data_IF_009137158167
#
_entry.id   IF_009137158167
#
_cell.length_a   1.000
_cell.length_b   1.000
_cell.length_c   1.000
_cell.angle_alpha   90.00
_cell.angle_beta   90.00
_cell.angle_gamma   90.00
#
_symmetry.space_group_name_H-M   'P 1'
#
loop_
_entity.id
_entity.type
_entity.pdbx_description
1 polymer ?
#
# COMPACT_ATOMS: atom_id res chain seq x y z
N UNK A 1 -40.72 -4.67 -5.93
CA UNK A 1 -39.73 -5.11 -4.64
C UNK A 1 -40.12 -4.69 -3.82
N UNK A 2 -39.64 -4.40 -2.29
CA UNK A 2 -39.59 -4.26 -1.04
C UNK A 2 -38.17 -2.75 -1.08
N UNK A 3 -39.16 -1.61 -0.72
CA UNK A 3 -38.37 -0.34 -0.79
C UNK A 3 -37.14 -0.85 0.10
N UNK A 4 -36.92 -1.31 1.01
CA UNK A 4 -35.70 -1.85 1.69
C UNK A 4 -34.76 -2.40 1.06
N UNK A 5 -34.72 -2.79 0.14
CA UNK A 5 -33.78 -3.90 -0.72
C UNK A 5 -33.29 -2.88 -1.88
N UNK A 6 -31.79 -3.00 -2.04
CA UNK A 6 -31.50 -2.41 -3.36
C UNK A 6 -30.41 -3.61 -3.72
N UNK A 7 -30.53 -3.90 -4.71
CA UNK A 7 -29.87 -4.82 -5.98
C UNK A 7 -28.95 -4.43 -6.98
N UNK A 8 -27.69 -4.83 -6.47
CA UNK A 8 -26.71 -4.30 -8.12
C UNK A 8 -25.97 -5.92 -8.41
N UNK A 9 -26.39 -5.72 -9.80
CA UNK A 9 -25.50 -6.88 -10.46
C UNK A 9 -24.86 -6.20 -11.80
N UNK A 10 -23.58 -6.61 -11.89
CA UNK A 10 -23.04 -6.83 -12.97
C UNK A 10 -21.60 -7.47 -13.21
N UNK A 11 -21.36 -7.33 -14.31
CA UNK A 11 -19.84 -8.06 -14.74
C UNK A 11 -19.73 -7.29 -15.37
N UNK A 12 -18.01 -7.58 -15.76
CA UNK A 12 -16.77 -7.01 -16.68
C UNK A 12 -16.50 -8.18 -17.30
N UNK A 13 -16.27 -7.96 -18.70
CA UNK A 13 -15.77 -8.51 -19.76
C UNK A 13 -14.33 -8.04 -20.14
N UNK A 14 -13.21 -8.62 -20.60
CA UNK A 14 -12.28 -8.34 -21.28
C UNK A 14 -11.82 -9.55 -21.75
N UNK A 15 -10.69 -9.20 -23.10
CA UNK A 15 -10.10 -10.23 -23.89
C UNK A 15 -8.28 -9.53 -23.90
N UNK A 16 -7.81 -10.16 -23.87
CA UNK A 16 -6.34 -9.77 -23.66
C UNK A 16 -5.36 -10.61 -24.52
N UNK A 17 -4.80 -10.09 -25.44
CA UNK A 17 -4.54 -11.23 -26.24
C UNK A 17 -2.78 -10.39 -26.52
N UNK A 18 -1.94 -11.99 -26.52
CA UNK A 18 -0.50 -11.36 -26.23
C UNK A 18 0.44 -13.06 -27.40
N UNK A 19 1.28 -12.84 -27.94
CA UNK A 19 2.05 -13.91 -28.86
C UNK A 19 1.09 -14.74 -29.12
N UNK A 20 0.58 -16.09 -29.34
CA UNK A 20 -0.28 -16.92 -29.65
C UNK A 20 -1.13 -17.16 -28.44
N UNK A 21 -1.75 -16.35 -27.68
CA UNK A 21 -2.68 -16.46 -26.25
C UNK A 21 -3.29 -15.81 -26.26
N UNK A 22 -4.58 -15.94 -26.17
CA UNK A 22 -5.78 -15.03 -25.49
C UNK A 22 -6.15 -15.49 -24.56
N UNK A 23 -6.52 -14.45 -23.21
CA UNK A 23 -7.26 -14.38 -22.35
C UNK A 23 -8.28 -14.23 -22.39
N UNK A 24 -9.28 -14.67 -21.83
CA UNK A 24 -10.42 -14.26 -21.47
C UNK A 24 -11.28 -14.02 -20.52
N UNK A 25 -11.76 -13.24 -19.82
CA UNK A 25 -12.16 -13.10 -18.72
C UNK A 25 -14.14 -12.49 -18.39
N UNK A 26 -14.70 -13.22 -17.55
CA UNK A 26 -16.15 -12.57 -17.33
C UNK A 26 -15.91 -12.13 -15.54
N UNK A 27 -15.71 -11.02 -15.46
CA UNK A 27 -15.78 -10.61 -13.83
C UNK A 27 -17.28 -10.15 -13.03
N UNK A 28 -18.10 -11.39 -12.39
CA UNK A 28 -19.28 -10.44 -11.95
C UNK A 28 -18.86 -10.05 -11.20
N UNK A 29 -19.51 -9.25 -10.58
CA UNK A 29 -20.21 -8.34 -9.51
C UNK A 29 -21.75 -8.19 -8.73
N UNK A 30 -21.59 -8.58 -7.55
CA UNK A 30 -22.83 -8.28 -6.71
C UNK A 30 -22.80 -7.33 -5.63
N UNK A 31 -24.15 -6.82 -5.63
CA UNK A 31 -23.60 -5.85 -4.09
C UNK A 31 -25.03 -5.56 -3.71
N UNK A 32 -25.49 -6.04 -2.69
CA UNK A 32 -26.68 -5.79 -1.91
C UNK A 32 -26.72 -4.95 -0.60
N UNK A 33 -27.74 -3.98 -0.48
CA UNK A 33 -27.88 -3.31 0.45
C UNK A 33 -29.76 -3.74 0.81
N UNK A 34 -29.56 -3.91 2.02
CA UNK A 34 -30.73 -3.61 3.54
C UNK A 34 -31.01 -2.41 4.14
N UNK A 35 -31.63 -1.73 4.06
CA UNK A 35 -31.95 -0.30 4.76
C UNK A 35 -32.85 -0.79 6.18
N UNK A 36 -32.28 -1.27 7.15
CA UNK A 36 -32.40 -1.81 8.56
C UNK A 36 -33.55 -0.37 8.94
N UNK A 37 -33.56 0.79 8.95
CA UNK A 37 -34.06 2.85 9.41
C UNK A 37 -33.75 3.25 8.45
N UNK A 38 -34.46 4.50 8.52
CA UNK A 38 -34.15 5.57 8.44
C UNK A 38 -32.42 6.13 8.25
N UNK A 39 -31.59 5.77 9.14
CA UNK A 39 -30.83 6.23 9.82
C UNK A 39 -29.58 5.02 9.25
N UNK A 40 -30.03 3.88 9.38
CA UNK A 40 -28.93 2.68 8.97
C UNK A 40 -29.58 1.75 8.23
N UNK A 41 -27.85 0.99 7.44
CA UNK A 41 -28.23 -0.32 6.28
C UNK A 41 -27.28 -1.02 6.01
N UNK A 42 -27.42 -2.07 6.05
CA UNK A 42 -26.27 -3.33 5.97
C UNK A 42 -26.10 -3.22 4.40
N UNK A 43 -25.01 -3.53 4.12
CA UNK A 43 -24.07 -4.07 2.32
C UNK A 43 -23.57 -4.83 2.90
N UNK A 44 -23.85 -5.69 1.57
CA UNK A 44 -22.81 -6.89 1.34
C UNK A 44 -22.67 -7.27 0.00
N UNK A 45 -20.93 -7.38 -0.42
CA UNK A 45 -20.87 -7.63 -2.07
C UNK A 45 -19.42 -8.80 -2.34
N UNK A 46 -19.72 -9.24 -3.57
CA UNK A 46 -19.21 -9.95 -3.41
C UNK A 46 -18.42 -9.40 -5.36
N UNK A 47 -17.58 -9.30 -5.43
CA UNK A 47 -16.45 -8.89 -6.72
C UNK A 47 -15.83 -9.72 -6.74
N UNK A 48 -15.58 -10.29 -8.23
CA UNK A 48 -14.30 -10.35 -8.84
C UNK A 48 -13.49 -9.68 -10.04
N UNK A 49 -12.47 -9.89 -10.16
CA UNK A 49 -11.42 -8.94 -10.97
C UNK A 49 -10.45 -9.63 -11.33
N UNK A 50 -10.24 -9.00 -12.75
CA UNK A 50 -8.64 -10.02 -13.50
C UNK A 50 -7.81 -8.29 -14.15
N UNK A 51 -6.62 -8.80 -13.77
CA UNK A 51 -5.43 -7.54 -13.82
C UNK A 51 -4.82 -8.24 -15.33
N UNK A 52 -4.37 -7.28 -16.38
CA UNK A 52 -3.37 -7.67 -16.84
C UNK A 52 -2.08 -7.03 -17.27
N UNK A 53 -1.81 -6.21 -16.68
CA UNK A 53 -0.84 -5.38 -16.55
C UNK A 53 -0.60 -5.56 -15.24
N UNK A 54 0.61 -5.57 -14.83
CA UNK A 54 1.48 -5.69 -13.10
C UNK A 54 2.40 -4.52 -13.01
N UNK A 55 2.49 -4.14 -11.84
CA UNK A 55 3.72 -3.36 -11.52
C UNK A 55 4.37 -4.60 -10.65
N UNK A 56 5.76 -4.97 -10.97
CA UNK A 56 6.72 -5.85 -10.19
C UNK A 56 7.70 -4.58 -9.77
N UNK A 57 7.74 -4.68 -8.13
CA UNK A 57 8.75 -3.76 -7.64
C UNK A 57 9.95 -5.04 -6.87
N UNK A 58 10.93 -3.78 -6.63
CA UNK A 58 11.91 -4.48 -6.06
C UNK A 58 12.13 -3.92 -4.56
N UNK A 59 11.84 -2.91 -4.34
CA UNK A 59 11.95 -2.37 -3.08
C UNK A 59 10.32 -2.21 -2.26
N UNK A 60 10.79 -2.43 -0.81
CA UNK A 60 9.90 -1.94 -0.69
C UNK A 60 9.13 -0.25 -0.39
N UNK A 61 9.79 0.20 -1.41
CA UNK A 61 9.71 1.95 -2.06
C UNK A 61 9.21 1.54 -3.22
N UNK A 62 8.18 3.02 -3.54
CA UNK A 62 7.36 3.05 -4.93
C UNK A 62 8.76 3.72 -5.65
N UNK A 63 9.47 3.45 -6.12
CA UNK A 63 10.76 3.58 -6.94
C UNK A 63 10.69 4.08 -8.06
N UNK A 64 11.42 4.54 -9.18
CA UNK A 64 10.95 4.63 -10.21
C UNK A 64 11.80 3.73 -11.14
N UNK A 65 12.23 2.54 -10.76
CA UNK A 65 12.70 1.23 -10.98
C UNK A 65 11.82 0.58 -11.12
N UNK A 66 10.96 0.30 -10.71
CA UNK A 66 9.71 -0.14 -10.50
C UNK A 66 9.00 -0.47 -12.15
N UNK A 67 8.72 -1.50 -12.79
CA UNK A 67 8.23 -1.69 -14.13
C UNK A 67 6.60 -1.75 -13.73
N UNK A 68 5.77 -1.57 -15.28
CA UNK A 68 4.62 -2.22 -15.41
C UNK A 68 4.83 -3.26 -16.32
N UNK A 69 4.57 -4.39 -15.93
CA UNK A 69 4.66 -5.26 -16.92
C UNK A 69 3.02 -6.02 -17.63
N UNK A 70 3.21 -6.26 -18.53
CA UNK A 70 1.68 -7.22 -19.28
C UNK A 70 1.70 -8.33 -19.03
N UNK A 71 0.86 -9.53 -18.71
CA UNK A 71 0.17 -10.47 -19.02
C UNK A 71 1.22 -11.12 -20.12
N UNK A 72 1.99 -12.06 -20.01
CA UNK A 72 2.93 -13.00 -20.97
C UNK A 72 2.29 -14.41 -21.42
N UNK A 73 2.71 -15.29 -22.81
CA UNK A 73 2.34 -16.17 -22.97
C UNK A 73 2.81 -17.57 -21.23
N UNK A 74 3.60 -16.72 -20.32
CA UNK A 74 4.37 -17.68 -19.39
C UNK A 74 2.97 -17.19 -18.48
N UNK A 75 3.39 -16.27 -17.94
CA UNK A 75 2.62 -15.37 -17.03
C UNK A 75 0.81 -15.47 -16.97
N UNK A 76 0.14 -15.68 -16.09
CA UNK A 76 -1.15 -15.39 -16.23
C UNK A 76 -1.63 -14.27 -15.35
N UNK A 77 -2.47 -13.67 -16.13
CA UNK A 77 -4.15 -12.61 -15.56
C UNK A 77 -3.78 -12.99 -14.04
N UNK A 78 -3.49 -11.54 -13.18
CA UNK A 78 -3.69 -11.80 -11.65
C UNK A 78 -5.39 -11.89 -11.88
N UNK A 79 -5.71 -12.70 -10.39
CA UNK A 79 -7.42 -12.77 -10.80
C UNK A 79 -7.50 -12.50 -8.32
N UNK A 80 -8.27 -11.75 -8.62
CA UNK A 80 -8.82 -11.75 -7.41
C UNK A 80 -10.37 -11.54 -6.77
N UNK A 81 -10.92 -12.37 -5.76
CA UNK A 81 -12.07 -12.51 -5.51
C UNK A 81 -12.21 -12.04 -4.27
N UNK A 82 -12.53 -11.11 -3.86
CA UNK A 82 -13.34 -9.81 -2.53
C UNK A 82 -14.68 -10.39 -2.43
N UNK A 83 -15.03 -10.31 -0.93
CA UNK A 83 -16.15 -10.32 -0.03
C UNK A 83 -16.28 -9.44 0.27
N UNK A 84 -17.33 -8.25 1.05
CA UNK A 84 -17.11 -7.12 1.82
C UNK A 84 -18.74 -7.11 2.51
N UNK A 85 -18.94 -6.99 3.99
CA UNK A 85 -20.10 -6.73 4.62
C UNK A 85 -19.97 -5.87 5.43
N UNK A 86 -20.57 -4.92 5.98
CA UNK A 86 -20.70 -3.77 6.37
C UNK A 86 -21.85 -2.98 6.64
N UNK A 87 -21.48 -2.43 8.23
CA UNK A 87 -22.82 -1.83 8.65
C UNK A 87 -22.83 -0.16 7.85
N UNK A 88 -23.16 0.55 8.00
CA UNK A 88 -23.33 2.13 7.46
C UNK A 88 -24.71 2.77 8.31
N UNK A 89 -24.26 3.48 9.03
CA UNK A 89 -25.68 4.79 10.06
C UNK A 89 -25.12 5.92 9.89
N UNK A 90 -25.96 6.84 9.72
CA UNK A 90 -26.09 8.30 10.03
C UNK A 90 -27.33 8.37 11.02
N UNK A 91 -26.89 8.47 11.94
CA UNK A 91 -27.72 8.60 13.45
C UNK A 91 -28.39 9.97 13.58
N UNK A 92 -27.69 10.95 12.73
CA UNK A 92 -28.39 12.61 12.86
C UNK A 92 -27.82 13.16 11.82
N UNK A 93 -27.90 14.56 11.43
CA UNK A 93 -27.34 15.11 10.39
C UNK A 93 -25.79 15.59 10.47
N UNK A 94 -25.15 15.01 11.57
CA UNK A 94 -24.17 15.34 11.62
C UNK A 94 -23.18 14.04 11.77
N UNK A 95 -23.33 13.17 12.35
CA UNK A 95 -22.68 12.21 12.20
C UNK A 95 -22.56 11.00 11.01
N UNK A 96 -21.94 10.85 10.29
CA UNK A 96 -21.93 10.05 9.82
C UNK A 96 -20.49 8.47 10.04
N UNK A 97 -21.40 7.14 9.97
CA UNK A 97 -20.56 6.20 10.52
C UNK A 97 -20.09 4.85 9.96
N UNK A 98 -19.36 4.08 9.54
CA UNK A 98 -19.60 2.97 9.13
C UNK A 98 -18.40 1.97 9.75
N UNK A 99 -19.07 0.56 9.73
CA UNK A 99 -17.95 -0.47 9.90
C UNK A 99 -17.97 -1.70 8.52
N UNK A 100 -17.18 -2.01 8.04
CA UNK A 100 -17.07 -3.12 7.22
C UNK A 100 -15.92 -4.15 7.40
N UNK A 101 -16.18 -5.42 7.50
CA UNK A 101 -15.21 -6.27 7.21
C UNK A 101 -15.32 -7.36 5.88
N UNK A 102 -13.82 -7.35 5.49
CA UNK A 102 -13.75 -7.67 3.87
C UNK A 102 -12.86 -8.85 4.26
N UNK A 103 -12.80 -9.84 2.88
CA UNK A 103 -11.87 -10.76 3.20
C UNK A 103 -11.56 -10.83 0.81
N UNK A 104 -10.22 -11.17 0.84
CA UNK A 104 -10.10 -11.15 -0.36
C UNK A 104 -9.23 -12.05 -0.74
N UNK A 105 -8.94 -13.10 -1.66
CA UNK A 105 -8.29 -13.83 -2.12
C UNK A 105 -7.31 -13.24 -3.48
N UNK A 106 -6.39 -13.68 -4.04
CA UNK A 106 -5.70 -12.99 -4.95
C UNK A 106 -4.85 -14.40 -5.42
N UNK A 107 -5.21 -14.84 -6.92
CA UNK A 107 -4.27 -15.77 -7.80
C UNK A 107 -3.58 -15.27 -8.56
N UNK A 108 -2.10 -15.93 -9.10
CA UNK A 108 -1.08 -15.22 -10.04
C UNK A 108 -0.76 -13.63 -9.87
N UNK A 109 -0.77 -13.76 -8.55
CA UNK A 109 0.46 -12.44 -8.36
C UNK A 109 1.79 -12.53 -8.66
N UNK A 110 2.18 -11.83 -8.97
CA UNK A 110 4.04 -11.97 -9.43
C UNK A 110 4.88 -10.84 -8.56
N UNK A 111 5.83 -11.81 -8.67
CA UNK A 111 7.15 -11.50 -7.77
C UNK A 111 8.86 -11.91 -8.48
N UNK A 112 9.59 -11.16 -8.40
CA UNK A 112 11.09 -11.39 -8.55
C UNK A 112 11.32 -12.85 -7.83
N UNK A 113 12.11 -13.39 -8.43
CA UNK A 113 12.39 -15.01 -8.09
C UNK A 113 13.93 -14.63 -7.18
N UNK A 114 14.23 -13.37 -7.40
CA UNK A 114 15.31 -13.00 -6.19
C UNK A 114 15.25 -12.23 -5.14
N UNK A 115 15.61 -12.39 -3.97
CA UNK A 115 15.39 -11.84 -2.78
C UNK A 115 16.08 -10.54 -2.87
N UNK A 116 17.12 -10.02 -3.73
CA UNK A 116 17.74 -8.46 -3.62
C UNK A 116 17.55 -8.48 -5.12
N UNK A 117 16.34 -7.72 -5.64
CA UNK A 117 16.05 -6.88 -7.06
C UNK A 117 17.26 -7.48 -7.75
N UNK A 118 16.63 -7.58 -8.96
CA UNK A 118 17.44 -8.03 -10.13
C UNK A 118 16.94 -6.88 -10.91
N UNK A 119 17.49 -6.53 -11.95
CA UNK A 119 17.43 -5.57 -13.00
C UNK A 119 17.15 -6.59 -14.05
N UNK A 120 16.02 -7.06 -14.65
CA UNK A 120 15.30 -7.86 -15.33
C UNK A 120 15.89 -7.83 -16.95
N UNK A 121 16.62 -8.36 -17.37
CA UNK A 121 17.27 -8.50 -18.66
C UNK A 121 16.01 -7.42 -19.85
N UNK A 122 15.85 -7.06 -20.68
CA UNK A 122 14.84 -6.49 -21.45
C UNK A 122 14.24 -7.56 -22.11
N UNK A 123 14.98 -8.32 -22.65
CA UNK A 123 13.89 -9.61 -23.62
C UNK A 123 13.37 -10.91 -22.86
N UNK A 124 13.55 -11.21 -21.47
CA UNK A 124 13.46 -12.52 -20.76
C UNK A 124 13.27 -11.69 -19.57
N UNK A 125 12.89 -10.81 -19.36
CA UNK A 125 12.61 -10.50 -17.88
C UNK A 125 11.04 -11.35 -17.22
N UNK A 126 10.30 -12.06 -17.95
CA UNK A 126 8.99 -13.12 -17.53
C UNK A 126 9.85 -14.22 -16.72
N UNK A 127 10.97 -14.65 -17.21
CA UNK A 127 11.70 -15.87 -16.75
C UNK A 127 11.84 -15.97 -15.64
N UNK A 128 12.17 -14.12 -14.94
CA UNK A 128 12.59 -14.03 -13.72
C UNK A 128 11.25 -13.68 -12.71
N UNK A 129 10.26 -13.74 -13.20
CA UNK A 129 9.05 -13.24 -11.74
C UNK A 129 8.29 -14.78 -11.98
N UNK A 130 8.29 -15.11 -10.52
CA UNK A 130 7.15 -16.21 -9.90
C UNK A 130 5.89 -16.01 -9.99
N UNK A 131 4.86 -16.97 -9.66
CA UNK A 131 3.46 -17.03 -9.76
C UNK A 131 3.10 -17.17 -8.67
N UNK A 132 1.97 -16.37 -7.57
CA UNK A 132 2.30 -16.36 -6.01
C UNK A 132 0.15 -16.21 -5.82
N UNK A 133 -0.31 -16.21 -4.91
CA UNK A 133 -0.73 -16.24 -4.13
C UNK A 133 -1.21 -15.00 -2.93
N UNK A 134 -1.99 -14.73 -2.77
CA UNK A 134 -2.17 -13.62 -1.82
C UNK A 134 -3.68 -13.71 -1.22
N UNK A 135 -3.76 -13.41 0.26
CA UNK A 135 -4.71 -13.15 0.86
C UNK A 135 -4.50 -12.29 2.11
N UNK A 136 -5.98 -11.40 1.93
CA UNK A 136 -5.94 -9.84 2.26
C UNK A 136 -7.08 -10.20 3.60
N UNK A 137 -7.32 -9.73 4.33
CA UNK A 137 -8.58 -9.31 5.38
C UNK A 137 -8.39 -8.88 6.69
N UNK A 138 -9.48 -7.68 6.51
CA UNK A 138 -9.79 -6.85 7.57
C UNK A 138 -10.79 -6.44 8.11
N UNK A 139 -10.94 -5.41 8.91
CA UNK A 139 -11.66 -4.29 9.40
C UNK A 139 -11.87 -3.06 9.23
N UNK A 140 -12.30 -2.24 8.76
CA UNK A 140 -12.66 -1.29 8.38
C UNK A 140 -13.50 -0.15 8.95
N UNK A 141 -13.08 0.74 10.12
CA UNK A 141 -13.91 1.70 10.93
C UNK A 141 -13.70 3.46 10.41
N UNK A 142 -14.88 4.06 9.86
CA UNK A 142 -14.81 5.54 9.60
C UNK A 142 -15.84 6.36 10.17
N UNK A 143 -15.37 7.51 10.95
CA UNK A 143 -16.20 8.12 11.63
C UNK A 143 -16.17 9.67 11.23
N UNK A 144 -17.00 10.68 10.65
CA UNK A 144 -17.46 11.81 10.36
C UNK A 144 -18.38 12.32 11.39
N UNK A 145 -18.07 13.41 11.68
CA UNK A 145 -18.97 14.48 12.43
C UNK A 145 -18.94 15.65 11.99
N UNK A 146 -19.84 16.50 11.11
CA UNK A 146 -19.91 17.65 10.57
C UNK A 146 -20.53 18.36 10.94
N UNK A 147 -20.43 19.56 10.92
CA UNK A 147 -21.18 21.08 11.52
C UNK A 147 -20.65 21.78 10.70
N UNK A 148 -21.43 23.32 10.69
CA UNK A 148 -21.55 24.21 9.57
C UNK A 148 -19.49 24.28 9.84
N UNK A 149 -19.12 24.58 11.18
CA UNK A 149 -17.91 25.42 11.08
C UNK A 149 -16.55 24.36 11.27
N UNK A 150 -17.47 23.12 11.57
CA UNK A 150 -16.30 21.48 11.92
C UNK A 150 -16.58 20.28 11.36
N UNK A 151 -15.34 20.24 10.73
CA UNK A 151 -15.44 18.61 9.78
C UNK A 151 -14.44 17.89 10.85
N UNK A 152 -14.85 16.70 11.60
CA UNK A 152 -13.67 15.50 11.93
C UNK A 152 -14.22 14.69 11.61
N UNK A 153 -13.11 13.61 11.18
CA UNK A 153 -13.21 12.03 10.31
C UNK A 153 -12.28 11.42 10.92
N UNK A 154 -12.43 10.00 11.05
CA UNK A 154 -11.68 9.27 11.52
C UNK A 154 -11.72 8.19 10.95
N UNK A 155 -10.45 7.70 10.26
CA UNK A 155 -10.38 5.83 9.80
C UNK A 155 -9.62 5.13 10.12
N UNK A 156 -10.19 3.73 10.84
CA UNK A 156 -8.96 2.83 11.60
C UNK A 156 -9.18 1.66 10.31
N UNK A 157 -8.26 0.99 9.72
CA UNK A 157 -7.94 -0.34 9.57
C UNK A 157 -7.63 -1.09 10.27
N UNK A 158 -7.72 -2.24 10.61
CA UNK A 158 -7.21 -3.71 10.99
C UNK A 158 -7.01 -4.49 9.96
N UNK A 159 -5.85 -5.20 9.62
CA UNK A 159 -5.81 -5.90 8.16
C UNK A 159 -4.54 -6.51 8.22
N UNK A 160 -4.83 -7.60 7.71
CA UNK A 160 -3.41 -8.77 7.53
C UNK A 160 -3.74 -9.01 6.14
N UNK A 161 -2.62 -8.68 5.98
CA UNK A 161 -2.00 -8.95 4.56
C UNK A 161 -0.99 -10.26 3.99
N UNK A 162 -1.23 -11.57 3.60
CA UNK A 162 -0.52 -12.30 3.14
C UNK A 162 0.00 -12.32 1.87
N UNK A 163 1.58 -13.28 1.39
CA UNK A 163 1.91 -13.37 0.31
C UNK A 163 2.19 -15.25 0.45
N UNK A 164 2.06 -15.74 -0.41
CA UNK A 164 2.60 -17.05 -0.71
C UNK A 164 3.18 -17.29 -2.11
N UNK A 165 4.28 -17.54 -2.54
CA UNK A 165 4.90 -17.72 -3.61
C UNK A 165 6.06 -19.52 -3.51
N UNK A 166 5.63 -20.43 -4.18
CA UNK A 166 5.67 -21.50 -3.66
C UNK A 166 6.78 -22.54 -4.07
N UNK A 167 7.59 -21.59 -4.80
CA UNK A 167 8.40 -21.69 -5.61
C UNK A 167 10.08 -20.80 -4.81
N UNK A 168 9.37 -20.07 -3.71
CA UNK A 168 10.59 -18.80 -3.56
C UNK A 168 10.60 -19.08 -1.92
N UNK A 169 8.81 -19.36 -1.24
CA UNK A 169 9.28 -19.41 0.14
C UNK A 169 7.72 -20.25 0.43
N UNK A 170 7.74 -21.74 0.57
CA UNK A 170 6.18 -22.35 1.27
C UNK A 170 5.50 -21.79 1.87
N UNK A 171 5.77 -21.09 2.73
CA UNK A 171 4.89 -20.72 3.55
C UNK A 171 3.81 -19.51 3.55
N UNK A 172 2.91 -18.92 3.97
CA UNK A 172 2.82 -17.92 4.15
C UNK A 172 3.42 -16.78 4.60
N UNK A 173 3.51 -15.75 4.22
CA UNK A 173 4.26 -14.66 4.89
C UNK A 173 3.80 -12.93 4.91
N UNK A 174 3.96 -12.30 5.67
CA UNK A 174 3.42 -10.89 5.41
C UNK A 174 3.64 -10.29 4.59
N UNK A 175 3.05 -9.44 3.73
CA UNK A 175 3.20 -8.82 2.69
C UNK A 175 4.31 -7.24 3.09
N UNK A 176 4.98 -7.04 2.00
CA UNK A 176 5.67 -5.69 3.07
C UNK A 176 5.13 -4.61 3.78
N UNK A 177 3.65 -4.37 2.81
CA UNK A 177 2.49 -3.40 3.26
C UNK A 177 2.04 -4.25 4.42
N UNK A 178 2.27 -5.13 5.41
CA UNK A 178 1.10 -5.69 6.17
C UNK A 178 1.65 -4.71 7.52
N UNK A 179 0.81 -3.34 7.39
CA UNK A 179 0.57 -2.31 8.43
C UNK A 179 -0.94 -2.37 9.25
N UNK A 180 -0.67 -3.72 10.47
CA UNK A 180 -1.48 -4.24 10.66
C UNK A 180 -2.98 -2.93 11.61
N UNK A 181 -1.98 -1.93 11.98
CA UNK A 181 -2.91 -0.89 11.96
C UNK A 181 -3.00 0.62 11.46
N UNK A 182 -3.50 0.97 10.79
CA UNK A 182 -3.73 2.03 10.05
C UNK A 182 -4.85 2.93 10.88
N UNK A 183 -4.30 4.37 11.00
CA UNK A 183 -5.06 5.12 11.89
C UNK A 183 -5.18 6.58 11.38
N UNK A 184 -6.24 7.08 10.66
CA UNK A 184 -5.94 8.53 10.04
C UNK A 184 -7.48 9.72 10.45
N UNK A 185 -6.69 10.47 11.04
CA UNK A 185 -7.40 11.26 11.69
C UNK A 185 -7.30 13.10 10.87
N UNK A 186 -8.60 13.52 10.55
CA UNK A 186 -8.65 14.64 10.08
C UNK A 186 -9.54 15.63 10.69
N UNK A 187 -9.13 17.05 10.95
CA UNK A 187 -9.95 18.00 11.70
C UNK A 187 -9.73 19.02 10.68
N UNK A 188 -10.90 20.03 9.72
CA UNK A 188 -10.51 21.03 9.75
C UNK A 188 -12.19 21.92 10.52
N UNK A 189 -11.70 23.20 10.81
CA UNK A 189 -12.35 24.07 11.12
C UNK A 189 -12.15 25.69 10.28
N UNK A 190 -13.46 25.88 10.41
CA UNK A 190 -13.96 27.40 9.87
C UNK A 190 -14.48 28.04 10.79
N UNK A 191 -12.93 28.94 10.81
CA UNK A 191 -13.59 30.54 11.72
C UNK A 191 -14.85 31.24 11.44
N UNK A 192 -14.05 31.32 10.02
CA UNK A 192 -15.56 32.24 9.30
C UNK A 192 -15.15 31.66 8.02
N UNK A 193 -16.29 32.27 7.06
CA UNK A 193 -16.15 32.22 5.21
C UNK A 193 -14.37 32.65 4.58
N UNK A 194 -13.83 32.99 5.51
CA UNK A 194 -12.33 33.66 4.90
C UNK A 194 -11.18 32.88 5.51
N UNK A 195 -11.51 32.48 6.28
CA UNK A 195 -10.36 31.61 7.15
C UNK A 195 -10.86 30.31 7.70
N UNK A 196 -10.27 29.39 7.64
CA UNK A 196 -10.37 28.08 7.86
C UNK A 196 -8.95 27.57 8.01
N UNK A 197 -8.42 26.55 9.30
CA UNK A 197 -6.95 25.56 9.10
C UNK A 197 -8.20 24.00 9.28
N UNK A 198 -6.75 23.21 8.88
CA UNK A 198 -6.62 21.79 9.02
C UNK A 198 -5.75 21.08 9.67
N UNK A 199 -6.11 20.09 10.14
CA UNK A 199 -4.90 19.06 10.87
C UNK A 199 -5.19 17.67 10.40
N UNK A 200 -4.36 17.69 10.18
CA UNK A 200 -3.96 15.96 9.07
C UNK A 200 -3.06 14.83 10.08
N UNK A 201 -3.53 14.02 10.74
CA UNK A 201 -2.74 12.76 11.08
C UNK A 201 -2.47 11.82 11.26
N UNK A 202 -1.69 11.12 10.69
CA UNK A 202 -1.45 9.48 10.04
C UNK A 202 -0.77 8.71 11.16
N UNK A 203 -0.94 7.44 11.21
CA UNK A 203 -0.32 6.37 11.80
C UNK A 203 -0.73 5.14 11.31
N UNK A 204 0.53 4.53 11.38
CA UNK A 204 0.48 2.80 10.96
C UNK A 204 1.28 2.41 11.79
N UNK A 205 1.11 1.18 11.40
CA UNK A 205 2.16 -0.11 12.25
C UNK A 205 3.46 0.25 11.23
N UNK A 206 4.62 -0.41 11.93
CA UNK A 206 5.50 0.05 10.62
C UNK A 206 5.19 -1.46 9.71
N UNK A 207 6.28 -1.26 8.02
CA UNK A 207 6.14 -2.06 6.91
C UNK A 207 7.08 -3.14 7.35
N UNK A 208 7.39 -4.08 6.44
CA UNK A 208 8.08 -4.93 6.84
C UNK A 208 9.23 -4.64 5.64
N UNK A 209 10.55 -5.58 5.81
CA UNK A 209 11.49 -5.74 5.36
C UNK A 209 12.29 -6.81 5.13
N UNK A 210 12.69 -7.49 4.25
CA UNK A 210 13.37 -8.49 4.35
C UNK A 210 15.09 -8.36 4.75
N UNK A 211 15.44 -9.09 5.77
CA UNK A 211 17.22 -8.62 6.01
C UNK A 211 17.59 -9.95 5.97
N UNK A 212 18.81 -10.26 5.97
CA UNK A 212 19.83 -11.55 5.78
C UNK A 212 19.68 -12.38 7.01
N UNK A 213 19.84 -13.69 7.31
CA UNK A 213 19.51 -14.04 8.37
C UNK A 213 21.34 -14.76 8.94
N UNK A 214 21.47 -14.95 8.21
CA UNK A 214 23.10 -15.60 8.27
C UNK A 214 24.06 -14.93 7.29
N UNK A 215 25.25 -15.52 7.43
CA UNK A 215 26.37 -15.05 6.39
C UNK A 215 26.93 -15.68 5.95
N UNK A 216 27.72 -16.50 4.76
CA UNK A 216 28.02 -17.33 4.28
C UNK A 216 29.62 -16.59 3.47
N UNK A 217 30.91 -17.36 4.40
CA UNK A 217 32.22 -17.33 3.69
C UNK A 217 31.98 -17.84 2.03
N UNK A 218 32.42 -17.61 1.30
CA UNK A 218 32.49 -17.86 0.06
C UNK A 218 33.90 -18.31 -0.41
N UNK A 219 33.76 -19.51 -1.09
CA UNK A 219 35.50 -20.05 -0.96
C UNK A 219 35.90 -19.40 -1.95
N UNK A 220 36.87 -18.85 -1.40
CA UNK A 220 38.54 -18.81 -2.47
C UNK A 220 38.61 -19.93 -3.68
N UNK A 221 37.81 -19.29 -4.91
CA UNK A 221 38.47 -20.41 -6.42
C UNK A 221 39.46 -19.73 -7.32
N UNK A 222 40.27 -20.90 -7.71
CA UNK A 222 41.74 -20.44 -7.80
C UNK A 222 41.51 -20.02 -9.43
N UNK A 223 42.11 -18.86 -10.06
CA UNK A 223 42.44 -18.86 -11.20
C UNK A 223 42.72 -19.81 -12.54
N UNK A 224 43.30 -19.55 -13.46
CA UNK A 224 42.75 -20.74 -14.56
C UNK A 224 44.64 -20.88 -14.47
N UNK A 225 45.46 -20.18 -13.54
CA UNK A 225 46.96 -20.49 -13.07
C UNK A 225 46.81 -20.88 -12.09
N UNK A 226 46.25 -21.24 -11.37
CA UNK A 226 45.89 -22.27 -10.19
C UNK A 226 46.55 -21.17 -8.89
N UNK A 227 46.25 -19.30 -9.04
CA UNK A 227 46.57 -18.70 -8.13
C UNK A 227 45.47 -17.87 -7.35
N UNK A 228 45.28 -18.40 -6.06
CA UNK A 228 44.23 -17.73 -5.46
C UNK A 228 44.11 -16.22 -5.22
N UNK A 229 43.14 -15.63 -6.09
CA UNK A 229 42.62 -14.23 -6.37
C UNK A 229 42.85 -13.22 -5.18
N UNK A 230 44.16 -12.48 -4.23
CA UNK A 230 43.89 -11.76 -3.58
C UNK A 230 42.63 -10.63 -2.89
N UNK A 231 42.23 -10.53 -4.59
CA UNK A 231 40.96 -9.52 -4.63
C UNK A 231 39.69 -9.99 -3.89
N UNK A 232 39.42 -11.24 -3.81
CA UNK A 232 38.47 -11.82 -3.41
C UNK A 232 38.25 -12.50 -1.68
N UNK A 233 39.29 -11.99 -1.09
CA UNK A 233 39.48 -12.79 0.02
C UNK A 233 38.68 -12.13 1.20
N UNK A 234 37.93 -13.00 1.70
CA UNK A 234 37.12 -12.17 2.37
C UNK A 234 35.74 -11.63 1.89
N UNK A 235 35.42 -11.99 0.48
CA UNK A 235 33.59 -11.99 0.57
C UNK A 235 32.76 -12.82 0.95
N UNK A 236 31.93 -12.35 1.67
CA UNK A 236 30.92 -12.88 1.68
C UNK A 236 29.43 -12.64 1.27
N UNK A 237 28.58 -13.70 1.16
CA UNK A 237 27.39 -13.64 0.87
C UNK A 237 26.40 -13.29 1.57
N UNK A 238 25.16 -13.00 1.33
CA UNK A 238 23.85 -12.75 2.48
C UNK A 238 23.08 -14.22 2.44
N UNK A 239 22.36 -14.47 3.30
CA UNK A 239 21.65 -15.53 2.88
C UNK A 239 20.35 -14.94 3.74
N UNK A 240 19.42 -15.12 2.92
CA UNK A 240 17.99 -15.12 3.06
C UNK A 240 17.32 -16.05 3.40
N UNK A 241 16.28 -16.20 4.42
CA UNK A 241 15.76 -17.50 4.70
C UNK A 241 14.01 -17.30 5.10
N UNK A 242 13.65 -16.24 5.53
CA UNK A 242 11.93 -15.71 5.70
C UNK A 242 12.33 -14.26 5.18
N UNK A 243 11.00 -14.55 4.31
CA UNK A 243 10.49 -12.86 3.04
C UNK A 243 10.20 -12.42 4.73
N UNK A 244 10.22 -10.73 4.32
CA UNK A 244 9.73 -9.49 5.21
C UNK A 244 9.64 -9.97 6.91
N UNK A 245 10.89 -10.60 7.00
CA UNK A 245 11.47 -11.20 8.62
C UNK A 245 11.47 -9.42 9.47
N UNK A 246 11.54 -8.49 8.92
CA UNK A 246 12.05 -7.32 9.68
C UNK A 246 11.07 -6.54 9.71
N UNK A 247 10.32 -6.64 10.56
CA UNK A 247 8.97 -4.53 11.15
C UNK A 247 10.01 -3.65 11.53
N UNK A 248 9.32 -3.11 10.52
CA UNK A 248 9.76 -1.18 10.58
C UNK A 248 9.40 -0.50 11.48
N UNK A 249 10.02 0.41 12.32
CA UNK A 249 9.32 1.65 13.42
C UNK A 249 8.17 1.99 12.60
N UNK A 250 7.12 2.11 13.68
CA UNK A 250 5.48 2.95 13.42
C UNK A 250 6.08 4.21 12.39
N UNK A 251 5.44 4.07 11.26
CA UNK A 251 4.83 5.50 10.74
C UNK A 251 3.97 6.42 11.67
N UNK A 252 4.21 8.16 11.66
CA UNK A 252 3.73 8.40 12.38
C UNK A 252 3.55 10.33 11.87
N UNK A 253 2.92 10.95 11.44
CA UNK A 253 2.92 12.29 10.39
C UNK A 253 1.90 13.42 10.84
N UNK A 254 1.79 14.20 11.66
CA UNK A 254 0.56 15.53 11.35
C UNK A 254 1.24 16.59 10.33
N UNK A 255 0.46 16.97 9.57
CA UNK A 255 0.48 18.03 8.95
C UNK A 255 -0.87 19.07 9.25
N UNK A 256 -0.28 20.36 9.17
CA UNK A 256 -0.96 21.76 9.57
C UNK A 256 -1.36 22.40 8.45
N UNK A 257 -2.30 22.93 8.68
CA UNK A 257 -2.45 24.02 7.45
C UNK A 257 -3.64 25.36 7.76
N UNK A 258 -3.34 26.65 7.44
CA UNK A 258 -4.49 27.17 7.15
C UNK A 258 -4.76 27.99 5.42
N UNK A 259 -6.16 27.88 5.53
CA UNK A 259 -6.47 28.97 3.88
C UNK A 259 -7.14 29.48 4.52
N UNK A 260 -6.63 31.02 3.61
CA UNK A 260 -7.27 32.18 3.42
C UNK A 260 -8.21 32.29 2.47
N UNK A 261 -9.25 32.49 1.88
CA UNK A 261 -10.45 32.99 1.20
C UNK A 261 -10.37 34.15 1.39
N UNK A 262 -10.46 34.89 -0.08
CA UNK A 262 -11.02 36.10 -0.71
C UNK A 262 -11.33 35.94 -2.28
N UNK A 263 -12.67 36.80 -1.73
CA UNK A 263 -13.56 36.63 -3.24
C UNK A 263 -13.73 38.15 -3.02
N UNK A 264 -13.26 38.36 -4.74
CA UNK A 264 -13.33 39.48 -5.35
C UNK A 264 -14.30 39.74 -6.04
N UNK A 265 -15.10 41.32 -6.36
CA UNK A 265 -15.78 41.95 -6.68
C UNK A 265 -16.19 41.11 -8.19
N UNK A 266 -15.55 40.73 -8.82
CA UNK A 266 -16.18 39.80 -9.92
C UNK A 266 -16.08 38.49 -9.75
N UNK A 267 -16.65 38.32 -8.67
CA UNK A 267 -17.05 36.68 -8.24
C UNK A 267 -15.68 35.86 -8.11
N UNK A 268 -14.46 36.10 -8.48
CA UNK A 268 -13.15 35.40 -8.33
C UNK A 268 -12.85 35.14 -7.33
N UNK A 269 -12.43 33.74 -7.20
CA UNK A 269 -12.42 33.25 -5.38
C UNK A 269 -10.53 33.12 -5.63
N UNK A 270 -9.66 33.55 -4.35
CA UNK A 270 -8.39 33.30 -4.40
C UNK A 270 -8.45 33.15 -2.93
N UNK A 271 -7.35 31.70 -2.79
CA UNK A 271 -6.85 30.82 -1.70
C UNK A 271 -5.71 31.07 -1.99
N UNK A 272 -5.44 31.45 -0.42
CA UNK A 272 -3.98 31.81 0.31
C UNK A 272 -3.61 30.30 0.88
N UNK A 273 -2.60 29.33 0.85
CA UNK A 273 -3.13 27.63 1.35
C UNK A 273 -1.33 27.94 1.68
N UNK A 274 -1.03 27.83 3.64
CA UNK A 274 0.17 27.93 4.44
C UNK A 274 -0.14 26.74 5.04
N UNK A 275 0.77 25.99 4.82
CA UNK A 275 0.88 24.49 5.80
C UNK A 275 2.15 24.11 6.09
N UNK A 276 2.72 23.28 6.73
CA UNK A 276 3.49 22.40 7.39
C UNK A 276 3.05 20.83 7.45
N UNK A 277 3.93 20.38 6.64
CA UNK A 277 4.26 18.80 6.37
C UNK A 277 5.27 18.37 7.45
N UNK A 278 5.19 17.34 8.02
CA UNK A 278 5.18 16.23 9.16
C UNK A 278 5.63 18.08 10.19
N UNK A 279 5.25 18.39 10.88
CA UNK A 279 4.82 19.64 12.07
C UNK A 279 5.66 19.45 13.12
N UNK A 280 5.68 17.70 13.78
CA UNK A 280 6.31 17.28 14.88
C UNK A 280 7.96 16.70 14.29
N UNK A 281 8.28 16.87 13.24
CA UNK A 281 9.37 16.68 12.96
C UNK A 281 10.13 14.88 12.84
N UNK A 282 8.88 14.18 13.06
CA UNK A 282 9.25 12.79 12.99
C UNK A 282 10.40 12.17 12.09
N UNK A 283 11.24 11.45 12.23
CA UNK A 283 11.76 10.60 11.17
C UNK A 283 10.90 9.55 10.81
N UNK A 284 10.17 9.51 9.95
CA UNK A 284 9.81 8.44 9.56
C UNK A 284 10.87 7.36 8.51
N UNK A 285 10.84 6.11 8.87
CA UNK A 285 11.58 5.07 8.33
C UNK A 285 11.54 5.01 6.61
N UNK A 286 12.24 5.45 5.80
CA UNK A 286 12.01 5.17 4.42
C UNK A 286 12.86 3.35 4.34
N UNK A 287 14.33 3.26 4.09
CA UNK A 287 14.79 2.26 3.78
C UNK A 287 15.28 1.92 5.25
N UNK A 288 15.83 0.58 5.33
CA UNK A 288 16.85 0.22 5.99
C UNK A 288 18.04 0.07 5.53
N UNK A 289 18.89 0.07 5.95
CA UNK A 289 20.50 -0.10 5.13
C UNK A 289 20.98 -1.33 6.28
N UNK A 290 21.34 -2.26 6.06
CA UNK A 290 21.82 -3.34 6.70
C UNK A 290 23.24 -3.49 6.33
N UNK A 291 23.77 -3.33 7.78
CA UNK A 291 25.32 -3.26 8.14
C UNK A 291 25.60 -4.54 8.69
N UNK A 292 26.77 -5.55 8.36
CA UNK A 292 27.34 -6.43 9.18
C UNK A 292 28.25 -6.01 10.19
N UNK A 293 28.25 -6.26 11.62
CA UNK A 293 28.97 -5.56 12.59
C UNK A 293 30.23 -6.76 12.99
N UNK A 294 31.85 -6.65 12.17
CA UNK A 294 32.21 -8.25 12.49
C UNK A 294 32.76 -8.36 13.85
N UNK A 295 33.15 -6.96 15.05
CA UNK A 295 33.56 -7.76 16.04
C UNK A 295 31.98 -8.44 16.74
N UNK A 296 31.15 -7.88 16.59
CA UNK A 296 29.84 -8.61 17.18
C UNK A 296 29.52 -9.51 16.88
N UNK A 297 29.91 -10.23 15.41
CA UNK A 297 29.38 -11.40 14.34
C UNK A 297 27.83 -11.04 14.40
N UNK A 298 27.05 -9.83 14.08
CA UNK A 298 25.55 -9.28 14.16
C UNK A 298 25.41 -8.69 13.05
N UNK A 299 24.25 -8.76 12.47
CA UNK A 299 23.85 -7.48 11.59
C UNK A 299 23.24 -6.50 12.39
N UNK A 300 23.43 -5.28 11.81
CA UNK A 300 22.71 -3.97 12.56
C UNK A 300 21.64 -3.55 11.10
N UNK A 301 20.84 -3.31 11.37
CA UNK A 301 19.49 -2.95 11.06
C UNK A 301 18.99 -0.89 10.97
N UNK A 302 20.33 -0.01 10.30
CA UNK A 302 19.80 1.38 10.39
C UNK A 302 18.75 1.33 9.71
N UNK A 303 17.87 2.43 10.70
CA UNK A 303 16.53 3.18 9.83
C UNK A 303 16.92 4.56 8.71
N UNK A 304 16.92 4.22 7.72
CA UNK A 304 17.09 5.72 7.24
C UNK A 304 15.93 6.76 6.80
N UNK A 305 15.61 7.48 7.39
CA UNK A 305 14.85 8.78 7.24
C UNK A 305 15.27 9.59 6.63
N UNK A 306 14.06 10.58 5.27
CA UNK A 306 13.93 11.07 4.57
C UNK A 306 13.95 12.38 4.57
N UNK A 307 12.57 12.77 4.90
CA UNK A 307 11.29 13.96 4.72
C UNK A 307 11.81 14.45 6.37
N UNK A 308 12.23 15.45 6.60
CA UNK A 308 11.66 15.67 8.23
C UNK A 308 10.33 17.20 8.09
N UNK A 309 10.75 18.02 8.52
CA UNK A 309 9.38 18.98 8.40
C UNK A 309 9.63 20.00 7.17
N UNK A 310 8.56 19.99 6.39
CA UNK A 310 8.29 20.63 4.89
C UNK A 310 7.52 21.83 5.06
N UNK A 311 7.84 23.11 5.43
CA UNK A 311 6.99 24.22 4.40
C UNK A 311 5.96 24.41 3.47
N UNK A 312 5.11 24.40 3.05
CA UNK A 312 4.60 24.56 2.02
C UNK A 312 3.70 26.01 1.84
N UNK A 313 3.64 26.60 0.46
CA UNK A 313 2.72 27.72 0.38
C UNK A 313 2.08 27.65 -1.24
N UNK A 314 0.83 27.71 -1.14
CA UNK A 314 0.24 27.37 -2.26
C UNK A 314 -0.75 28.44 -2.84
N UNK A 315 -0.97 29.17 -3.57
CA UNK A 315 -2.05 29.71 -4.38
C UNK A 315 -2.75 29.59 -5.52
N UNK A 316 -4.35 29.80 -5.03
CA UNK A 316 -5.16 29.45 -6.18
C UNK A 316 -6.07 30.17 -6.74
N UNK A 317 -6.04 30.62 -7.53
CA UNK A 317 -7.43 31.42 -7.96
C UNK A 317 -8.23 30.49 -8.86
N UNK A 318 -9.76 30.72 -9.06
CA UNK A 318 -10.94 30.39 -9.58
C UNK A 318 -12.05 31.39 -10.31
N UNK A 319 -12.01 31.26 -11.28
CA UNK A 319 -12.92 32.01 -11.92
C UNK A 319 -14.23 31.69 -12.09
#
# INVERSE_FOLDING_TARGET
>A
MNPRWNVNVGFNMGLFHVGSKSFFNIDPRFALKYQLSHEASLKASFTQMTQYVHKISNSYLDLPTDYWVPTTERLKPMRSYQLAAGVYAQPNRHWTLSLEGYYKMSRHLMQYTSWVGVEPPADKWDELVMDGKGLFYGLEADATYRTDHLTLSGSYTLSWNKRKYEDFYPDWYYDKFDNRHKLNLSLRYAFNKKVSCFAVWYYHTGNHATVPTQMASLPQLPDAGGHLYSGWAGRYDYLYAIPNNLTLPAYHRLDLGFDFRHVTKHGHERIWNLSIYNAYCHLNSMYVKIDYDEEKQQFKAKNKAFIPILPSFSYTIKF
#
